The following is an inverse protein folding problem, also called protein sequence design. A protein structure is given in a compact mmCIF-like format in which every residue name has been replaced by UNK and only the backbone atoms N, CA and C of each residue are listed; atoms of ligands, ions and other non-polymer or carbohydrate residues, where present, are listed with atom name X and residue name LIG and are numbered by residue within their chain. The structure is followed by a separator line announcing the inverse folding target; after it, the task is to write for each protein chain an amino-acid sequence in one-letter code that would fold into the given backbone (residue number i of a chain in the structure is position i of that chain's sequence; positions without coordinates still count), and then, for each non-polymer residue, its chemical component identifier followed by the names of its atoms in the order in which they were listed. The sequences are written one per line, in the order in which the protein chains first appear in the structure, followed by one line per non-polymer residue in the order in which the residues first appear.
data_IF_607360851887
#
_entry.id   IF_607360851887
#
_cell.length_a   1.000
_cell.length_b   1.000
_cell.length_c   1.000
_cell.angle_alpha   90.00
_cell.angle_beta   90.00
_cell.angle_gamma   90.00
#
_symmetry.space_group_name_H-M   'P 1'
#
loop_
_entity.id
_entity.type
_entity.pdbx_description
1 polymer ?
#
# COMPACT_ATOMS: atom_id res chain seq x y z
N UNK A 1 -24.64 28.07 -22.36
CA UNK A 1 -23.87 26.95 -22.79
C UNK A 1 -23.21 26.20 -21.23
N UNK A 2 -24.27 25.62 -20.65
CA UNK A 2 -25.05 25.11 -19.33
C UNK A 2 -24.81 23.12 -19.86
N UNK A 3 -25.36 22.48 -20.62
CA UNK A 3 -25.78 21.82 -21.43
C UNK A 3 -24.54 20.75 -21.05
N UNK A 4 -23.27 21.19 -21.67
CA UNK A 4 -22.50 20.53 -21.76
C UNK A 4 -20.98 19.88 -20.13
N UNK A 5 -21.34 20.75 -19.56
CA UNK A 5 -20.87 20.20 -18.56
C UNK A 5 -22.01 19.42 -17.37
N UNK A 6 -23.14 19.41 -17.54
CA UNK A 6 -23.96 19.23 -16.72
C UNK A 6 -24.01 17.69 -16.83
N UNK A 7 -24.31 17.28 -18.85
CA UNK A 7 -23.82 15.77 -18.80
C UNK A 7 -22.28 15.28 -18.63
N UNK A 8 -21.53 16.32 -18.89
CA UNK A 8 -20.26 16.10 -18.22
C UNK A 8 -20.18 15.14 -16.82
N UNK A 9 -21.31 16.11 -15.70
CA UNK A 9 -21.08 15.65 -14.39
C UNK A 9 -22.04 14.43 -14.23
N UNK A 10 -23.00 14.16 -14.92
CA UNK A 10 -24.10 13.47 -14.60
C UNK A 10 -23.28 11.25 -15.41
N UNK A 11 -22.15 11.71 -16.62
CA UNK A 11 -21.50 10.57 -16.95
C UNK A 11 -20.69 10.00 -16.10
N UNK A 12 -19.65 11.17 -15.85
CA UNK A 12 -18.67 10.93 -14.70
C UNK A 12 -19.39 10.05 -12.99
N UNK A 13 -20.66 10.60 -13.05
CA UNK A 13 -21.19 9.96 -11.82
C UNK A 13 -21.64 8.29 -12.38
N UNK A 14 -22.28 8.02 -13.63
CA UNK A 14 -22.53 7.39 -14.23
C UNK A 14 -21.67 5.87 -13.71
N UNK A 15 -20.54 6.14 -14.60
CA UNK A 15 -19.26 5.34 -14.47
C UNK A 15 -18.98 5.01 -13.22
N UNK A 16 -18.67 6.29 -11.98
CA UNK A 16 -18.74 6.02 -11.20
C UNK A 16 -19.30 5.14 -9.97
N UNK A 17 -20.51 4.89 -10.27
CA UNK A 17 -21.35 4.22 -9.80
C UNK A 17 -21.29 2.70 -10.42
N UNK A 18 -21.11 2.53 -11.95
CA UNK A 18 -20.79 0.83 -12.76
C UNK A 18 -19.54 0.97 -12.09
N UNK A 19 -18.42 1.64 -11.72
CA UNK A 19 -17.30 1.08 -11.32
C UNK A 19 -17.70 0.01 -9.68
N UNK A 20 -18.75 0.88 -8.78
CA UNK A 20 -18.81 0.17 -7.62
C UNK A 20 -19.46 -0.69 -7.50
N UNK A 21 -20.39 -1.12 -8.42
CA UNK A 21 -21.57 -1.83 -8.93
C UNK A 21 -20.39 -3.49 -8.76
N UNK A 22 -19.30 -3.24 -9.34
CA UNK A 22 -18.52 -4.32 -9.69
C UNK A 22 -17.25 -4.56 -8.56
N UNK A 23 -17.33 -5.05 -7.90
CA UNK A 23 -15.89 -4.84 -6.31
C UNK A 23 -14.70 -5.96 -7.36
N UNK A 24 -13.65 -4.89 -7.37
CA UNK A 24 -12.10 -5.21 -7.61
C UNK A 24 -11.80 -5.83 -6.58
N UNK A 25 -11.52 -6.76 -6.81
CA UNK A 25 -10.64 -7.50 -5.68
C UNK A 25 -9.31 -7.99 -5.86
N UNK A 26 -8.63 -7.25 -7.07
CA UNK A 26 -7.34 -7.13 -6.94
C UNK A 26 -6.64 -5.95 -6.14
N UNK A 27 -5.75 -6.19 -5.54
CA UNK A 27 -5.16 -4.82 -4.49
C UNK A 27 -4.79 -4.14 -5.02
N UNK A 28 -4.27 -2.78 -4.94
CA UNK A 28 -3.70 -1.53 -5.18
C UNK A 28 -3.53 -0.87 -4.21
N UNK A 29 -2.60 0.22 -4.55
CA UNK A 29 -1.91 0.83 -3.23
C UNK A 29 -3.31 1.56 -2.42
N UNK A 30 -4.42 1.80 -2.98
CA UNK A 30 -5.40 2.89 -2.04
C UNK A 30 -6.03 1.34 -1.91
N UNK A 31 -6.36 0.88 -1.91
CA UNK A 31 -7.21 -0.15 -1.37
C UNK A 31 -6.15 -1.18 -0.15
N UNK A 32 -5.11 -1.14 -0.82
CA UNK A 32 -4.14 -1.84 0.39
C UNK A 32 -3.80 -1.14 1.67
N UNK A 33 -3.77 0.74 1.18
CA UNK A 33 -3.62 1.34 2.25
C UNK A 33 -5.31 1.26 3.78
N UNK A 34 -6.64 1.42 2.45
CA UNK A 34 -7.51 1.35 3.30
C UNK A 34 -7.68 -0.02 4.66
N UNK A 35 -7.55 -1.28 3.64
CA UNK A 35 -7.10 -3.13 4.45
C UNK A 35 -6.20 -2.47 5.56
N UNK A 36 -5.26 -2.46 5.65
CA UNK A 36 -4.15 -2.02 6.36
C UNK A 36 -4.26 -1.42 7.64
N UNK A 37 -5.34 -0.07 7.46
CA UNK A 37 -5.74 0.65 8.30
C UNK A 37 -6.53 -0.01 9.12
N UNK A 38 -7.92 -0.64 8.74
CA UNK A 38 -8.95 -1.40 9.29
C UNK A 38 -8.16 -2.16 10.33
N UNK A 39 -7.55 -2.98 9.50
CA UNK A 39 -6.65 -4.14 10.68
C UNK A 39 -6.01 -3.60 11.04
N UNK A 40 -4.81 -2.93 11.71
CA UNK A 40 -4.28 -1.91 12.55
C UNK A 40 -5.28 -1.53 13.11
N UNK A 41 -6.39 -0.68 13.02
CA UNK A 41 -7.26 -0.28 14.03
C UNK A 41 -8.29 -0.92 14.61
N UNK A 42 -8.51 -1.91 13.85
CA UNK A 42 -10.09 -2.37 14.41
C UNK A 42 -9.88 -4.03 14.54
N UNK A 43 -8.80 -4.75 14.03
CA UNK A 43 -8.38 -6.04 13.70
C UNK A 43 -9.12 -6.63 12.65
N UNK A 44 -10.12 -6.29 11.56
CA UNK A 44 -11.02 -6.44 10.71
C UNK A 44 -10.45 -6.07 9.02
N UNK A 45 -10.26 -7.10 8.47
CA UNK A 45 -10.28 -7.46 7.30
C UNK A 45 -11.52 -7.04 6.08
N UNK A 46 -11.74 -5.45 5.62
CA UNK A 46 -12.87 -5.18 4.73
C UNK A 46 -12.64 -6.18 3.70
N UNK A 47 -14.15 -6.42 3.25
CA UNK A 47 -14.38 -7.39 1.92
C UNK A 47 -13.97 -6.08 0.30
N UNK A 48 -13.86 -6.73 -0.54
CA UNK A 48 -14.15 -6.20 -1.41
C UNK A 48 -15.23 -4.99 -1.70
N UNK A 49 -16.48 -5.63 -1.37
CA UNK A 49 -17.62 -5.05 -1.73
C UNK A 49 -18.25 -4.25 -0.20
N UNK A 50 -16.81 -4.22 1.09
CA UNK A 50 -17.76 -3.29 1.89
C UNK A 50 -16.19 -1.90 1.75
N UNK A 51 -15.30 -2.24 0.68
CA UNK A 51 -14.86 -0.78 0.68
C UNK A 51 -15.22 -0.14 -0.82
N UNK A 52 -16.15 -1.03 -1.74
CA UNK A 52 -16.66 -0.10 -2.83
C UNK A 52 -17.02 0.91 -2.70
N UNK A 53 -17.65 1.20 -1.62
CA UNK A 53 -18.43 2.70 -1.57
C UNK A 53 -17.41 3.84 -0.72
N UNK A 54 -16.18 3.52 0.07
CA UNK A 54 -15.26 3.54 0.93
C UNK A 54 -13.99 4.60 -0.16
N UNK A 55 -13.92 3.99 -1.50
CA UNK A 55 -12.81 4.20 -2.32
C UNK A 55 -13.54 5.79 -3.24
N UNK A 56 -12.73 6.43 -3.13
CA UNK A 56 -12.84 7.65 -3.81
C UNK A 56 -12.22 7.75 -5.43
N UNK A 57 -13.11 7.52 -6.09
CA UNK A 57 -12.67 6.87 -7.74
C UNK A 57 -11.97 8.10 -8.48
N UNK A 58 -12.65 9.43 -8.24
CA UNK A 58 -12.91 10.77 -8.47
C UNK A 58 -11.34 11.75 -8.29
N UNK A 59 -11.08 11.42 -6.87
CA UNK A 59 -10.06 12.22 -6.66
C UNK A 59 -9.21 11.26 -5.67
N UNK A 60 -7.82 11.89 -5.92
CA UNK A 60 -6.63 11.02 -5.61
C UNK A 60 -6.31 11.97 -4.05
N UNK A 61 -7.27 11.59 -3.48
CA UNK A 61 -7.49 11.89 -1.80
C UNK A 61 -6.05 11.02 -1.04
N UNK A 62 -5.84 11.78 -0.29
CA UNK A 62 -4.21 12.35 0.61
C UNK A 62 -4.38 10.77 1.20
N UNK A 63 -2.48 10.42 0.77
CA UNK A 63 -2.44 9.07 1.84
C UNK A 63 -2.84 9.31 2.99
N UNK A 64 -3.20 8.04 3.56
CA UNK A 64 -3.80 7.71 5.00
C UNK A 64 -2.43 7.22 5.89
N UNK A 65 -2.16 8.75 6.59
CA UNK A 65 -1.22 8.86 7.94
C UNK A 65 -1.42 7.72 8.85
N UNK A 66 -2.42 7.01 9.13
CA UNK A 66 -2.49 5.62 9.75
C UNK A 66 -1.97 3.82 9.26
N UNK A 67 -1.53 4.55 7.72
CA UNK A 67 -1.68 3.29 6.76
C UNK A 67 -0.32 3.31 6.47
N UNK A 68 0.98 4.67 7.18
CA UNK A 68 2.32 4.34 6.92
C UNK A 68 2.48 5.37 5.96
N UNK A 69 1.73 5.83 5.44
CA UNK A 69 1.67 7.34 4.14
C UNK A 69 2.78 6.29 3.19
N UNK A 70 1.79 5.17 2.53
CA UNK A 70 3.16 4.83 1.26
C UNK A 70 2.61 5.17 -0.01
N UNK A 71 3.97 5.09 -0.14
CA UNK A 71 3.85 5.76 -1.98
C UNK A 71 4.83 4.71 -2.54
N UNK A 72 4.18 3.79 -3.78
CA UNK A 72 4.61 2.54 -4.62
C UNK A 72 5.21 2.96 -5.57
N UNK A 73 5.72 2.52 -6.66
CA UNK A 73 6.22 2.29 -7.87
C UNK A 73 7.34 4.04 -8.19
N UNK A 74 7.93 4.65 -7.34
CA UNK A 74 8.75 5.33 -7.76
C UNK A 74 10.77 4.43 -7.63
N UNK A 75 10.96 5.42 -8.57
CA UNK A 75 12.07 4.05 -9.27
C UNK A 75 13.66 4.14 -8.09
N UNK A 76 14.14 3.00 -7.92
CA UNK A 76 14.79 2.88 -7.27
C UNK A 76 16.17 3.30 -6.32
N UNK A 77 17.21 3.85 -7.75
CA UNK A 77 18.29 4.70 -7.57
C UNK A 77 17.13 6.47 -7.17
N UNK A 78 16.02 6.89 -7.51
CA UNK A 78 15.54 7.80 -7.03
C UNK A 78 15.33 7.72 -5.60
N UNK A 79 14.97 7.31 -4.98
CA UNK A 79 14.90 7.04 -3.67
C UNK A 79 15.49 6.52 -2.61
N UNK A 80 16.37 5.51 -2.79
CA UNK A 80 17.25 4.52 -2.22
C UNK A 80 18.92 5.01 -2.60
N UNK A 81 19.48 4.99 -1.77
CA UNK A 81 21.06 5.74 -1.84
C UNK A 81 21.84 3.87 -1.83
N UNK A 82 22.45 4.07 -2.73
CA UNK A 82 23.58 3.07 -2.56
C UNK A 82 23.98 2.55 -1.35
N UNK A 83 24.83 3.31 -0.44
CA UNK A 83 25.06 3.01 0.85
C UNK A 83 23.83 2.15 1.85
N UNK A 84 22.54 2.52 1.76
CA UNK A 84 21.44 2.25 2.58
C UNK A 84 20.63 0.78 1.85
N UNK A 85 21.34 0.64 0.66
CA UNK A 85 20.27 -0.53 0.02
C UNK A 85 21.01 -1.92 0.37
N UNK A 86 22.19 -1.82 0.93
CA UNK A 86 22.84 -2.82 1.84
C UNK A 86 22.46 -3.01 2.89
N UNK A 87 21.98 -1.94 3.77
CA UNK A 87 21.64 -2.15 4.93
C UNK A 87 19.97 -2.29 5.19
N UNK A 88 19.61 -2.19 3.86
CA UNK A 88 17.96 -2.46 3.92
C UNK A 88 17.89 -4.30 3.64
N UNK A 89 19.21 -4.70 2.71
CA UNK A 89 18.78 -6.04 2.53
C UNK A 89 19.41 -6.82 3.79
N UNK A 90 19.90 -6.47 4.66
CA UNK A 90 20.59 -7.10 5.99
C UNK A 90 19.16 -7.02 6.96
N UNK A 91 18.19 -6.01 6.89
CA UNK A 91 17.40 -5.69 7.93
C UNK A 91 15.87 -6.55 7.67
N UNK A 92 15.81 -6.68 5.99
CA UNK A 92 14.69 -7.08 5.40
C UNK A 92 14.77 -8.25 4.20
N UNK A 93 15.72 -9.56 4.83
CA UNK A 93 16.36 -10.50 4.37
C UNK A 93 15.25 -11.28 3.36
N UNK A 94 14.83 -11.51 2.19
CA UNK A 94 14.57 -12.20 1.26
C UNK A 94 13.47 -11.57 1.12
N UNK A 95 12.86 -10.16 1.52
CA UNK A 95 11.55 -9.90 1.35
C UNK A 95 11.32 -9.35 -0.45
N UNK A 96 10.52 -9.08 -0.92
CA UNK A 96 10.93 -8.18 -2.47
C UNK A 96 10.53 -7.23 -2.69
N UNK A 97 10.66 -6.66 -1.28
CA UNK A 97 10.01 -5.25 -1.37
C UNK A 97 11.19 -3.80 -0.73
N UNK A 98 11.80 -3.22 -0.83
CA UNK A 98 12.17 -1.80 -0.15
C UNK A 98 11.83 -0.78 0.03
N UNK A 99 12.02 -0.58 1.84
CA UNK A 99 11.39 0.49 1.74
C UNK A 99 12.34 1.90 2.43
N UNK A 100 11.88 2.84 2.20
CA UNK A 100 12.54 4.45 2.42
C UNK A 100 11.76 5.40 3.09
N UNK A 101 12.29 6.46 3.90
CA UNK A 101 11.14 7.26 4.46
C UNK A 101 11.75 8.52 3.79
N UNK A 102 10.75 9.38 3.00
CA UNK A 102 10.94 10.47 2.22
C UNK A 102 10.10 11.52 3.01
N UNK A 103 10.54 12.34 3.46
CA UNK A 103 10.02 13.21 4.44
C UNK A 103 8.57 12.69 5.20
N UNK A 104 7.47 13.23 5.03
CA UNK A 104 5.97 12.27 5.50
C UNK A 104 5.82 11.03 5.32
N UNK A 105 6.35 10.84 3.98
CA UNK A 105 5.93 9.48 3.25
C UNK A 105 6.77 8.82 3.36
N UNK A 106 6.82 7.35 3.33
CA UNK A 106 7.13 6.15 3.01
C UNK A 106 7.31 5.50 1.62
N UNK A 107 8.19 5.47 0.86
CA UNK A 107 8.72 5.25 -0.21
C UNK A 107 8.55 3.57 -0.30
N UNK A 108 7.82 2.91 -1.11
CA UNK A 108 8.03 1.31 -1.16
C UNK A 108 8.42 0.91 -2.88
N UNK A 109 9.33 0.12 -2.74
CA UNK A 109 10.33 -0.04 -4.17
C UNK A 109 9.45 -1.79 -4.35
N UNK A 110 9.53 -2.32 -5.20
CA UNK A 110 9.17 -3.40 -5.55
C UNK A 110 10.04 -4.06 -6.52
N UNK A 111 10.32 -5.13 -6.42
CA UNK A 111 10.88 -5.97 -7.09
C UNK A 111 10.31 -6.50 -8.04
N UNK A 112 10.77 -6.85 -9.28
CA UNK A 112 9.91 -6.82 -10.70
C UNK A 112 9.05 -8.20 -10.66
N UNK A 113 9.12 -9.08 -9.83
CA UNK A 113 8.55 -10.44 -9.83
C UNK A 113 8.03 -10.24 -8.17
N UNK A 114 7.86 -9.41 -7.89
CA UNK A 114 6.87 -9.18 -6.18
C UNK A 114 5.49 -9.26 -6.50
N UNK A 115 4.38 -10.40 -5.74
CA UNK A 115 3.36 -10.07 -5.61
C UNK A 115 2.77 -9.37 -4.75
N UNK A 116 1.08 -9.33 -4.65
CA UNK A 116 0.66 -8.48 -3.95
C UNK A 116 0.67 -9.06 -2.51
N UNK A 117 1.41 -10.11 -2.49
CA UNK A 117 1.13 -10.89 -0.79
C UNK A 117 2.77 -9.86 -0.38
N UNK A 118 3.85 -9.79 -0.83
CA UNK A 118 5.29 -8.87 -0.75
C UNK A 118 4.86 -7.03 -0.76
N UNK A 119 3.86 -6.92 -1.50
CA UNK A 119 3.46 -5.21 -0.80
C UNK A 119 2.49 -5.66 0.05
N UNK A 120 1.99 -5.94 0.53
CA UNK A 120 0.90 -6.25 1.85
C UNK A 120 2.26 -6.28 2.71
N UNK A 121 3.16 -6.74 2.79
CA UNK A 121 4.35 -7.02 3.98
C UNK A 121 4.80 -5.93 4.03
N UNK A 122 5.51 -5.42 2.99
CA UNK A 122 5.63 -4.15 2.79
C UNK A 122 4.70 -2.95 3.10
N UNK A 123 3.77 -2.90 3.36
CA UNK A 123 2.60 -1.95 3.57
C UNK A 123 2.81 -2.16 5.14
N UNK A 124 2.90 -3.52 5.84
CA UNK A 124 2.51 -3.56 7.40
C UNK A 124 3.89 -3.25 7.80
N UNK A 125 4.56 -3.41 7.08
CA UNK A 125 6.10 -2.78 7.67
C UNK A 125 6.14 -1.44 7.92
N UNK A 126 5.80 -0.49 7.01
CA UNK A 126 5.78 0.57 6.87
C UNK A 126 4.42 1.27 7.63
N UNK A 127 3.01 0.74 8.02
CA UNK A 127 2.77 1.15 9.06
C UNK A 127 3.08 0.79 10.94
N UNK A 128 3.95 -0.24 10.52
CA UNK A 128 4.08 -0.36 12.19
C UNK A 128 5.59 0.74 12.34
N UNK A 129 6.23 0.72 11.53
CA UNK A 129 7.39 1.38 11.49
C UNK A 129 7.07 3.38 12.00
N UNK A 130 5.77 3.17 11.27
CA UNK A 130 5.00 5.19 11.67
C UNK A 130 4.68 4.97 12.82
N UNK A 131 4.11 3.96 13.12
CA UNK A 131 3.95 3.70 14.87
C UNK A 131 4.59 4.20 15.81
N UNK A 132 6.17 3.24 15.23
CA UNK A 132 7.05 2.57 16.52
C UNK A 132 7.28 4.41 16.87
N UNK A 133 8.03 5.02 15.52
CA UNK A 133 8.80 6.21 15.06
C UNK A 133 8.25 7.75 14.75
N UNK A 134 7.66 8.18 15.95
CA UNK A 134 6.67 9.63 15.87
C UNK A 134 7.91 10.56 15.21
N UNK A 135 9.00 10.29 15.07
CA UNK A 135 10.09 11.56 14.67
C UNK A 135 10.25 11.67 12.99
N UNK A 136 10.76 12.63 12.59
CA UNK A 136 10.93 12.91 11.03
C UNK A 136 12.67 12.58 10.75
N UNK A 137 12.92 12.01 11.30
CA UNK A 137 14.12 11.51 10.89
C UNK A 137 14.31 9.79 9.69
N UNK A 138 15.26 9.88 8.67
CA UNK A 138 15.38 8.78 8.30
C UNK A 138 14.90 7.39 9.03
N UNK A 139 14.27 6.29 8.62
CA UNK A 139 14.04 5.29 8.77
C UNK A 139 15.05 4.49 9.45
N UNK A 140 15.21 4.26 11.08
CA UNK A 140 16.47 3.69 11.67
C UNK A 140 16.55 1.81 11.08
N UNK A 141 17.54 1.16 10.87
CA UNK A 141 17.60 0.08 10.73
C UNK A 141 17.20 -1.04 11.74
N UNK A 142 17.20 -0.49 13.22
CA UNK A 142 16.52 -0.58 14.33
C UNK A 142 14.65 -0.89 14.42
N UNK A 143 14.07 -0.07 13.66
CA UNK A 143 12.87 0.50 13.66
C UNK A 143 12.39 -0.42 12.66
N UNK A 144 12.85 -0.46 11.20
CA UNK A 144 12.68 -1.34 10.82
C UNK A 144 12.69 -2.55 10.82
N UNK A 145 13.55 -3.23 11.42
CA UNK A 145 13.78 -4.98 12.34
C UNK A 145 12.61 -5.05 12.89
N UNK A 146 12.38 -4.11 13.88
CA UNK A 146 10.97 -3.93 14.85
C UNK A 146 9.80 -4.20 14.08
N UNK A 147 9.83 -3.54 13.25
CA UNK A 147 8.01 -3.41 12.39
C UNK A 147 8.07 -4.71 11.63
N UNK A 148 9.23 -5.34 10.73
CA UNK A 148 9.41 -6.65 10.17
C UNK A 148 9.10 -7.80 11.11
N UNK A 149 9.75 -7.50 12.39
CA UNK A 149 9.25 -9.04 13.82
C UNK A 149 7.73 -8.86 13.66
N UNK A 150 7.47 -7.45 13.87
CA UNK A 150 5.56 -7.38 13.95
C UNK A 150 4.70 -8.16 13.18
N UNK A 151 5.31 -7.50 11.80
CA UNK A 151 4.85 -7.59 10.37
C UNK A 151 4.69 -9.53 10.37
N UNK A 152 5.83 -10.31 10.50
CA UNK A 152 5.93 -11.84 10.79
C UNK A 152 5.35 -11.84 11.05
N UNK A 153 4.98 -12.20 12.24
CA UNK A 153 3.67 -12.70 13.80
C UNK A 153 2.64 -12.49 13.50
N UNK A 154 2.05 -11.39 12.41
CA UNK A 154 1.10 -10.75 11.94
C UNK A 154 0.38 -11.55 10.75
N UNK A 155 1.49 -11.39 9.67
CA UNK A 155 0.93 -11.32 8.04
C UNK A 155 0.09 -12.88 8.05
N UNK A 156 0.71 -14.20 8.58
CA UNK A 156 -0.59 -15.32 8.11
C UNK A 156 -1.73 -15.27 8.68
N UNK A 157 -2.25 -14.50 9.42
CA UNK A 157 -3.52 -14.09 9.99
C UNK A 157 -3.93 -13.22 9.13
N UNK A 158 -3.47 -12.32 8.75
CA UNK A 158 -3.67 -10.99 8.17
C UNK A 158 -4.05 -11.83 6.42
N UNK A 159 -2.97 -12.54 6.18
CA UNK A 159 -2.67 -13.06 4.47
C UNK A 159 -4.37 -13.96 4.69
N UNK A 160 -4.52 -14.84 5.55
CA UNK A 160 -5.96 -16.17 5.29
C UNK A 160 -7.24 -14.90 5.59
N UNK A 161 -7.09 -13.94 6.07
CA UNK A 161 -8.45 -13.18 6.43
C UNK A 161 -8.73 -12.49 4.93
N UNK A 162 -7.86 -11.87 4.63
CA UNK A 162 -7.52 -11.32 3.17
C UNK A 162 -8.36 -11.92 2.03
N UNK A 163 -7.24 -13.10 2.06
CA UNK A 163 -8.13 -14.38 1.41
C UNK A 163 -9.35 -14.63 1.44
N UNK A 164 -9.87 -15.11 2.67
CA UNK A 164 -10.94 -15.42 3.12
C UNK A 164 -12.37 -14.36 2.76
N UNK A 165 -12.02 -13.09 2.73
CA UNK A 165 -12.89 -12.41 2.42
C UNK A 165 -12.91 -11.75 0.52
N UNK A 166 -12.44 -12.54 -0.06
CA UNK A 166 -12.47 -12.38 -1.87
C UNK A 166 -11.58 -12.32 -2.30
N UNK A 167 -9.83 -10.96 -1.57
CA UNK A 167 -8.90 -10.72 -2.02
C UNK A 167 -8.01 -11.25 -2.87
N UNK A 168 -7.47 -10.79 -4.25
CA UNK A 168 -6.70 -11.84 -4.57
C UNK A 168 -5.08 -10.98 -4.55
N UNK A 169 -4.52 -11.97 -3.57
CA UNK A 169 -3.26 -11.64 -3.04
C UNK A 169 -2.05 -11.65 -3.80
N UNK A 170 -2.21 -12.22 -4.98
CA UNK A 170 -0.95 -13.04 -5.69
C UNK A 170 -0.97 -11.66 -6.75
N UNK A 171 -1.52 -10.78 -6.76
CA UNK A 171 -1.18 -9.33 -8.00
C UNK A 171 -1.66 -8.52 -7.03
N UNK A 172 -0.56 -7.41 -7.39
CA UNK A 172 -0.45 -5.89 -7.22
C UNK A 172 -0.44 -4.85 -8.50
N UNK A 173 -1.40 -3.80 -8.55
CA UNK A 173 -1.61 -2.85 -9.03
C UNK A 173 -1.55 -1.70 -8.38
N UNK A 174 0.08 -1.93 -9.00
CA UNK A 174 1.24 -0.42 -8.54
C UNK A 174 0.74 0.45 -9.61
N UNK A 175 0.07 0.54 -11.01
CA UNK A 175 -0.56 0.91 -12.02
C UNK A 175 1.16 1.62 -12.62
N UNK A 176 1.60 3.13 -13.13
CA UNK A 176 2.75 3.23 -14.03
C UNK A 176 4.21 2.97 -12.52
N UNK A 177 4.02 2.31 -11.82
CA UNK A 177 4.77 1.87 -11.08
C UNK A 177 6.12 1.52 -11.73
N UNK A 178 7.65 1.82 -11.29
CA UNK A 178 8.38 1.55 -11.57
C UNK A 178 9.10 0.24 -10.29
N UNK A 179 9.37 -0.94 -11.19
CA UNK A 179 9.71 -1.78 -10.51
C UNK A 179 11.03 -2.65 -10.71
N UNK A 180 12.14 -2.69 -9.62
CA UNK A 180 13.81 -2.61 -9.64
C UNK A 180 13.63 -4.33 -9.82
N UNK A 181 15.31 -4.37 -10.67
CA UNK A 181 15.81 -5.63 -10.47
C UNK A 181 17.27 -5.97 -10.54
N UNK A 182 18.01 -6.85 -9.66
CA UNK A 182 19.25 -6.57 -9.88
C UNK A 182 19.92 -7.40 -11.04
#
# INVERSE_FOLDING_TARGET
MVVGPLLSILHIYSVSEEMRATPINTLNPRRTAMIVTDFLKAGVVSSPADLRYREDLLFRVRLTEDAGNVRVGRALHEVIKPSRLLELEQVLPGEKFLLNRGGKCVDMVLEQDASGEDALRGWLVAAYAAQIENSSHELSASVLHEAYKKMTGVFPVFLKELQSKGWHTDRFLDGTGSRFAF
#
